data_IF_623042277843
#
_entry.id   IF_623042277843
#
_cell.length_a   1.000
_cell.length_b   1.000
_cell.length_c   1.000
_cell.angle_alpha   90.00
_cell.angle_beta   90.00
_cell.angle_gamma   90.00
#
_symmetry.space_group_name_H-M   'P 1'
#
loop_
_entity.id
_entity.type
_entity.pdbx_description
1 polymer ?
#
# COMPACT_ATOMS: atom_id res chain seq x y z
N UNK A 1 -12.90 5.78 -7.70
CA UNK A 1 -13.60 6.02 -6.20
C UNK A 1 -14.85 7.22 -6.07
N UNK A 2 -15.66 6.09 -5.62
CA UNK A 2 -16.96 6.60 -5.29
C UNK A 2 -17.01 7.72 -3.85
N UNK A 3 -18.09 8.49 -4.03
CA UNK A 3 -17.92 9.79 -2.93
C UNK A 3 -19.87 10.30 -2.27
N UNK A 4 -20.05 9.93 -1.42
CA UNK A 4 -20.78 9.97 -0.50
C UNK A 4 -20.52 11.32 0.11
N UNK A 5 -22.35 12.01 0.51
CA UNK A 5 -22.47 12.94 1.14
C UNK A 5 -22.20 12.47 2.66
N UNK A 6 -22.17 13.30 4.12
CA UNK A 6 -22.33 12.87 5.31
C UNK A 6 -23.58 12.43 5.34
N UNK A 7 -24.37 13.31 4.91
CA UNK A 7 -26.39 12.84 5.36
C UNK A 7 -26.46 11.50 4.26
N UNK A 8 -26.06 11.32 3.42
CA UNK A 8 -26.18 9.62 2.42
C UNK A 8 -25.88 8.38 3.30
N UNK A 9 -24.44 9.16 4.29
CA UNK A 9 -24.01 7.91 4.81
C UNK A 9 -24.76 7.37 6.50
N UNK A 10 -25.17 8.98 6.41
CA UNK A 10 -26.74 9.20 7.53
C UNK A 10 -27.82 8.10 7.55
N UNK A 11 -28.46 8.51 6.21
CA UNK A 11 -29.57 8.15 5.86
C UNK A 11 -29.46 6.58 5.57
N UNK A 12 -28.62 6.13 4.92
CA UNK A 12 -28.28 4.39 4.45
C UNK A 12 -26.61 3.87 4.60
N UNK A 13 -26.77 4.25 5.82
CA UNK A 13 -25.20 3.65 5.74
C UNK A 13 -25.30 1.81 5.89
N UNK A 14 -25.88 1.50 5.02
CA UNK A 14 -25.81 -0.37 4.58
C UNK A 14 -25.30 0.34 2.97
N UNK A 15 -26.10 1.57 2.24
CA UNK A 15 -25.56 1.11 1.03
C UNK A 15 -24.16 1.45 0.61
N UNK A 16 -23.77 2.28 1.84
CA UNK A 16 -21.62 2.80 2.15
C UNK A 16 -21.40 1.94 1.96
N UNK A 17 -21.59 0.52 3.30
CA UNK A 17 -20.92 -0.39 3.36
C UNK A 17 -20.62 -1.53 2.40
N UNK A 18 -21.58 -1.63 1.45
CA UNK A 18 -21.77 -2.33 0.53
C UNK A 18 -20.98 -1.72 -1.01
N UNK A 19 -20.65 -0.68 -0.77
CA UNK A 19 -19.78 0.21 -1.94
C UNK A 19 -18.31 0.09 -1.52
N UNK A 20 -18.29 0.02 -0.22
CA UNK A 20 -17.10 0.09 0.51
C UNK A 20 -16.38 -1.49 0.02
N UNK A 21 -16.94 -2.50 -0.39
CA UNK A 21 -16.27 -3.80 -0.21
C UNK A 21 -15.39 -3.77 -1.36
N UNK A 22 -16.06 -3.19 -2.55
CA UNK A 22 -15.05 -3.10 -3.69
C UNK A 22 -13.80 -1.61 -3.71
N UNK A 23 -13.72 -1.39 -2.69
CA UNK A 23 -12.85 -0.32 -2.37
C UNK A 23 -12.98 1.04 -1.33
N UNK A 24 -12.35 1.59 -1.15
CA UNK A 24 -12.47 2.78 -0.58
C UNK A 24 -13.43 3.44 -0.84
N UNK A 25 -14.13 4.41 -0.23
CA UNK A 25 -15.27 5.91 -0.75
C UNK A 25 -15.07 6.72 0.42
N UNK A 26 -14.60 7.68 0.32
CA UNK A 26 -15.25 9.23 0.26
C UNK A 26 -16.20 9.45 1.36
N UNK A 27 -16.63 10.05 2.09
CA UNK A 27 -17.56 11.21 2.90
C UNK A 27 -16.92 12.30 2.69
N UNK A 28 -17.77 13.56 2.55
CA UNK A 28 -18.04 14.80 2.34
C UNK A 28 -18.89 15.50 2.95
N UNK A 29 -18.20 16.60 3.40
CA UNK A 29 -19.22 17.88 4.24
C UNK A 29 -18.80 18.85 3.62
N UNK A 30 -20.45 19.58 2.61
CA UNK A 30 -20.14 20.93 2.20
C UNK A 30 -19.07 20.77 1.03
N UNK A 31 -18.89 19.77 0.71
CA UNK A 31 -17.76 19.46 -0.58
C UNK A 31 -16.99 19.00 -0.41
N UNK A 32 -16.57 19.36 0.69
CA UNK A 32 -14.66 18.51 1.33
C UNK A 32 -14.86 17.25 1.60
N UNK A 33 -13.66 16.35 1.40
CA UNK A 33 -13.81 15.03 1.86
C UNK A 33 -13.36 15.63 3.55
N UNK A 34 -14.05 14.44 4.11
CA UNK A 34 -13.60 14.40 5.48
C UNK A 34 -13.07 13.20 6.30
N UNK A 35 -13.69 12.15 5.80
CA UNK A 35 -13.98 10.72 6.08
C UNK A 35 -13.36 10.18 4.83
N UNK A 36 -12.80 8.74 4.84
CA UNK A 36 -12.85 7.51 4.04
C UNK A 36 -13.29 6.22 4.98
N UNK A 37 -13.87 5.50 4.58
CA UNK A 37 -14.84 4.23 4.97
C UNK A 37 -14.46 2.90 4.10
N UNK A 38 -13.90 2.06 4.72
CA UNK A 38 -13.27 1.16 3.99
C UNK A 38 -13.37 -0.12 4.45
N UNK A 39 -12.92 -1.64 4.06
CA UNK A 39 -13.23 -2.84 5.03
C UNK A 39 -12.19 -2.92 5.79
N UNK A 40 -12.48 -3.01 7.52
CA UNK A 40 -11.22 -2.84 8.14
C UNK A 40 -9.85 -3.73 8.02
N UNK A 41 -10.11 -4.80 7.38
CA UNK A 41 -8.82 -5.53 6.33
C UNK A 41 -7.91 -4.94 5.99
N UNK A 42 -8.60 -4.00 4.89
CA UNK A 42 -7.75 -2.66 4.18
C UNK A 42 -7.15 -2.19 4.83
N UNK A 43 -7.63 -1.42 5.67
CA UNK A 43 -6.92 -0.15 6.93
C UNK A 43 -6.03 -1.29 7.53
N UNK A 44 -6.24 -2.45 8.20
CA UNK A 44 -4.72 -3.04 8.72
C UNK A 44 -3.80 -3.21 7.79
N UNK A 45 -4.12 -3.80 6.21
CA UNK A 45 -2.96 -3.59 5.51
C UNK A 45 -2.30 -2.50 4.80
N UNK A 46 -3.06 -1.31 4.99
CA UNK A 46 -2.15 -0.16 4.88
C UNK A 46 -1.67 0.78 6.18
N UNK A 47 -2.00 -0.20 7.70
CA UNK A 47 -1.41 0.49 8.16
C UNK A 47 -0.35 -0.36 8.77
N UNK A 48 -0.15 -1.27 8.35
CA UNK A 48 1.22 -2.39 8.15
C UNK A 48 2.58 -1.50 8.07
N UNK A 49 3.38 -1.65 8.14
CA UNK A 49 4.62 -1.18 7.99
C UNK A 49 4.87 -1.70 6.74
N UNK A 50 5.93 -0.41 6.10
CA UNK A 50 6.33 -0.82 4.27
C UNK A 50 7.25 -2.27 5.09
N UNK A 51 6.60 -3.28 4.02
CA UNK A 51 7.58 -4.68 4.33
C UNK A 51 9.19 -4.62 4.78
N UNK A 52 9.74 -4.58 5.63
CA UNK A 52 11.21 -4.66 5.67
C UNK A 52 11.91 -5.25 4.52
N UNK A 53 12.44 -4.54 3.50
CA UNK A 53 13.45 -4.87 2.63
C UNK A 53 14.29 -5.96 3.04
N UNK A 54 15.13 -6.10 4.22
CA UNK A 54 15.70 -7.05 4.67
C UNK A 54 14.95 -8.47 4.94
N UNK A 55 13.80 -8.50 5.51
CA UNK A 55 12.83 -9.74 5.42
C UNK A 55 12.35 -10.05 4.38
N UNK A 56 12.24 -8.96 3.21
CA UNK A 56 11.73 -9.28 1.70
C UNK A 56 13.06 -10.37 1.09
N UNK A 57 14.48 -9.35 1.55
CA UNK A 57 15.75 -10.09 1.25
C UNK A 57 16.28 -11.51 1.59
N UNK A 58 15.63 -11.59 2.64
CA UNK A 58 15.93 -12.96 3.80
C UNK A 58 15.35 -14.46 2.95
N UNK A 59 16.95 -14.73 2.79
CA UNK A 59 16.61 -16.29 2.30
C UNK A 59 17.11 -17.19 3.23
N UNK A 60 15.78 -17.56 4.33
CA UNK A 60 16.20 -18.74 4.86
C UNK A 60 16.74 -19.83 4.30
N UNK A 61 17.31 -20.62 5.14
CA UNK A 61 18.65 -21.53 4.55
C UNK A 61 19.73 -21.34 3.75
N UNK A 62 20.38 -20.23 3.30
CA UNK A 62 21.20 -18.99 2.81
C UNK A 62 22.05 -18.86 3.97
N UNK A 63 22.51 -18.82 4.90
CA UNK A 63 23.47 -18.46 5.87
C UNK A 63 25.01 -18.18 5.80
N UNK A 64 24.96 -19.35 5.16
CA UNK A 64 26.62 -19.89 4.63
C UNK A 64 27.14 -19.88 3.14
N UNK A 65 26.80 -19.18 2.12
CA UNK A 65 27.07 -19.34 1.15
C UNK A 65 28.38 -18.84 0.96
N UNK A 66 29.58 -19.61 0.54
CA UNK A 66 30.75 -19.10 0.29
C UNK A 66 30.71 -18.11 -1.00
N UNK A 67 30.38 -16.62 -1.10
CA UNK A 67 30.51 -15.32 -2.31
C UNK A 67 31.56 -15.31 -2.00
N UNK A 68 32.43 -15.35 -3.83
CA UNK A 68 33.70 -14.81 -3.93
C UNK A 68 33.16 -13.11 -4.28
N UNK A 69 33.59 -12.26 -3.43
CA UNK A 69 33.00 -11.17 -3.71
C UNK A 69 34.57 -10.84 -4.80
N UNK A 70 34.73 -11.26 -6.08
CA UNK A 70 36.04 -10.90 -6.56
C UNK A 70 35.71 -9.07 -6.71
N UNK A 71 36.91 -8.38 -6.79
CA UNK A 71 37.41 -6.51 -7.23
C UNK A 71 37.02 -7.04 -8.55
N UNK A 72 36.01 -5.69 -8.64
CA UNK A 72 35.52 -5.11 -10.04
C UNK A 72 37.10 -4.60 -10.77
N UNK A 73 37.26 -4.73 -11.87
CA UNK A 73 38.91 -4.26 -12.54
C UNK A 73 38.81 -3.06 -12.62
N UNK A 74 36.85 -2.22 -12.65
CA UNK A 74 36.87 -0.91 -12.44
C UNK A 74 36.28 -0.50 -11.73
N UNK A 75 35.61 0.99 -11.93
CA UNK A 75 34.79 1.39 -11.57
C UNK A 75 33.22 1.44 -12.22
N UNK A 76 32.13 1.76 -11.30
CA UNK A 76 30.92 1.27 -12.24
C UNK A 76 31.15 2.69 -13.34
N UNK A 77 30.43 3.28 -14.26
CA UNK A 77 30.80 3.50 -15.64
C UNK A 77 29.10 3.78 -16.06
N UNK A 78 28.49 5.18 -16.19
CA UNK A 78 27.30 5.43 -16.29
C UNK A 78 26.80 4.37 -17.70
N UNK A 79 25.53 3.96 -17.65
CA UNK A 79 24.97 3.24 -19.07
C UNK A 79 24.32 4.36 -19.97
N UNK A 80 24.93 4.00 -21.13
CA UNK A 80 24.21 5.23 -22.20
C UNK A 80 22.83 4.23 -22.60
N UNK A 81 21.46 5.18 -21.95
CA UNK A 81 20.32 4.70 -22.61
C UNK A 81 19.69 5.19 -24.05
N UNK A 82 19.36 4.81 -24.76
CA UNK A 82 18.91 4.93 -25.98
C UNK A 82 17.21 5.53 -25.99
#
# INVERSE_FOLDING_TARGET
MQTFSSRDFNREPGRIKRAAVDGAVIITERGRPIMAVMPFAEYERLKAPPGNILDALDMDEVGDIEVDFSRAPSFPRPAVFD
#
